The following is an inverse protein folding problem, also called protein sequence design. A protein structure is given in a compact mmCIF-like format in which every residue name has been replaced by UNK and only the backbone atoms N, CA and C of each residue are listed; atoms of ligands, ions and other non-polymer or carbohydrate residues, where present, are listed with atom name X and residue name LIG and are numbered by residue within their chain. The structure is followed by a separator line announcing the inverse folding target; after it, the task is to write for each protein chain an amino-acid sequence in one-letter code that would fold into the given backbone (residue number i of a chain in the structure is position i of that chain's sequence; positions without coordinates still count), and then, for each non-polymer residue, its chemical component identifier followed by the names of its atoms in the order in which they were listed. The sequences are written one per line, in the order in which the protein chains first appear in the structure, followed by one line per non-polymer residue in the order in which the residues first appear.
data_IF_800787580832
#
_entry.id   IF_800787580832
#
_cell.length_a   1.000
_cell.length_b   1.000
_cell.length_c   1.000
_cell.angle_alpha   90.00
_cell.angle_beta   90.00
_cell.angle_gamma   90.00
#
_symmetry.space_group_name_H-M   'P 1'
#
loop_
_entity.id
_entity.type
_entity.pdbx_description
1 polymer ?
#
# COMPACT_ATOMS: atom_id res chain seq x y z
N UNK A 1 21.29 -1.66 7.21
CA UNK A 1 21.44 -0.13 6.82
C UNK A 1 19.57 0.55 6.72
N UNK A 2 18.86 -0.34 5.28
CA UNK A 2 17.23 0.01 5.45
C UNK A 2 16.23 -0.89 5.77
N UNK A 3 16.88 -1.97 5.68
CA UNK A 3 15.59 -3.13 6.01
C UNK A 3 15.23 -3.91 4.34
N UNK A 4 15.35 -5.04 4.27
CA UNK A 4 15.01 -5.77 3.00
C UNK A 4 13.93 -5.46 2.46
N UNK A 5 12.78 -5.11 3.01
CA UNK A 5 11.58 -4.62 2.02
C UNK A 5 11.26 -2.93 2.00
N UNK A 6 12.59 -2.18 2.27
CA UNK A 6 12.89 -1.02 1.92
C UNK A 6 13.62 -1.09 0.62
N UNK A 7 14.10 -2.31 0.22
CA UNK A 7 15.23 -2.32 -0.59
C UNK A 7 14.37 -3.05 -2.22
N UNK A 8 13.26 -4.40 -1.60
CA UNK A 8 12.62 -4.87 -2.74
C UNK A 8 11.37 -3.70 -3.18
N UNK A 9 10.77 -2.63 -2.15
CA UNK A 9 10.00 -1.82 -2.39
C UNK A 9 10.61 -0.43 -3.44
N UNK A 10 12.14 -0.47 -3.43
CA UNK A 10 12.70 0.57 -4.52
C UNK A 10 12.87 0.03 -5.44
N UNK A 11 13.58 -1.19 -5.55
CA UNK A 11 13.40 -2.23 -6.50
C UNK A 11 11.95 -2.45 -7.98
N UNK A 12 11.32 -2.80 -6.98
CA UNK A 12 9.42 -2.95 -7.55
C UNK A 12 9.49 -1.51 -7.93
N UNK A 13 9.34 -0.21 -7.41
CA UNK A 13 9.50 1.02 -8.07
C UNK A 13 9.38 1.85 -8.92
N UNK A 14 11.20 0.70 -8.90
CA UNK A 14 11.97 1.32 -10.23
C UNK A 14 11.80 0.63 -11.58
N UNK A 15 11.10 -0.71 -11.70
CA UNK A 15 11.27 -1.94 -12.63
C UNK A 15 10.44 -1.47 -13.80
N UNK A 16 10.63 0.22 -14.29
CA UNK A 16 9.63 0.19 -15.26
C UNK A 16 10.34 -0.37 -16.36
N UNK A 17 9.57 -1.16 -17.82
CA UNK A 17 10.24 -2.32 -18.92
C UNK A 17 10.64 -1.28 -19.44
N UNK A 18 12.12 -1.23 -19.69
CA UNK A 18 13.38 -1.14 -20.95
C UNK A 18 14.14 0.18 -20.51
N UNK A 19 13.88 0.42 -19.15
CA UNK A 19 14.56 1.13 -18.81
C UNK A 19 15.93 0.59 -17.41
N UNK A 20 16.82 1.10 -17.38
CA UNK A 20 17.78 0.90 -16.68
C UNK A 20 17.46 1.33 -15.26
N UNK A 21 17.61 0.65 -14.01
CA UNK A 21 16.99 1.09 -12.35
C UNK A 21 18.27 1.79 -11.83
N UNK A 22 18.10 3.46 -11.74
CA UNK A 22 19.16 4.37 -11.18
C UNK A 22 18.73 4.01 -9.49
N UNK A 23 19.45 3.16 -8.80
CA UNK A 23 19.06 2.88 -7.44
C UNK A 23 20.05 4.16 -6.58
N UNK A 24 19.22 5.27 -6.05
CA UNK A 24 19.97 6.11 -5.57
C UNK A 24 19.68 5.66 -4.26
N UNK A 25 20.82 6.13 -2.63
CA UNK A 25 20.43 5.50 -1.65
C UNK A 25 19.87 6.49 -0.99
N UNK A 26 19.33 7.60 -1.44
CA UNK A 26 18.02 8.53 -0.90
C UNK A 26 16.58 7.68 -1.25
N UNK A 27 16.39 6.81 -2.40
CA UNK A 27 15.25 5.99 -3.08
C UNK A 27 14.98 5.32 -1.72
N UNK A 28 16.02 4.55 -1.74
CA UNK A 28 16.03 3.35 -0.55
C UNK A 28 15.45 3.72 0.91
N UNK A 29 16.15 5.23 1.24
CA UNK A 29 15.92 6.01 2.25
C UNK A 29 13.98 6.69 2.10
N UNK A 30 13.43 6.91 1.25
CA UNK A 30 12.52 7.17 0.88
C UNK A 30 11.25 5.88 1.14
N UNK A 31 11.86 4.76 0.22
CA UNK A 31 10.83 3.52 0.60
C UNK A 31 10.95 2.75 2.11
N UNK A 32 12.14 2.69 3.22
CA UNK A 32 12.29 2.42 4.13
C UNK A 32 10.79 3.48 5.23
N UNK A 33 11.19 4.78 4.73
CA UNK A 33 10.35 5.69 5.64
C UNK A 33 9.10 5.43 5.26
N UNK A 34 8.93 5.03 4.10
CA UNK A 34 7.05 4.51 4.02
C UNK A 34 6.81 3.16 4.59
N UNK A 35 7.34 2.19 4.68
CA UNK A 35 7.58 0.94 4.98
C UNK A 35 7.73 1.44 6.69
N UNK A 36 8.38 2.14 6.84
CA UNK A 36 8.08 2.65 8.73
C UNK A 36 6.60 3.07 8.87
N UNK A 37 6.17 3.70 8.36
CA UNK A 37 4.42 4.71 7.87
C UNK A 37 3.72 3.25 8.32
N UNK A 38 3.68 2.20 6.84
CA UNK A 38 3.21 1.11 7.22
C UNK A 38 3.06 0.35 8.49
N UNK A 39 4.17 -0.13 8.50
CA UNK A 39 4.22 -0.57 10.03
C UNK A 39 3.24 0.13 11.67
N UNK A 40 3.72 1.35 11.55
CA UNK A 40 3.48 2.24 12.36
C UNK A 40 1.64 2.28 12.35
N UNK A 41 1.50 2.46 11.03
CA UNK A 41 -0.47 2.54 10.82
C UNK A 41 -1.03 1.46 11.29
N UNK A 42 -0.44 0.24 10.59
CA UNK A 42 -0.60 -1.02 11.04
C UNK A 42 -1.13 -1.49 12.90
N UNK A 43 0.42 -1.13 13.32
CA UNK A 43 0.35 -1.54 14.88
C UNK A 43 -0.76 -0.62 15.54
N UNK A 44 -0.66 0.86 14.93
CA UNK A 44 -1.94 1.65 15.57
C UNK A 44 -3.20 0.99 14.98
N UNK A 45 -3.63 0.68 14.52
CA UNK A 45 -4.63 0.01 14.21
C UNK A 45 -5.27 -1.53 15.15
N UNK A 46 -4.19 -2.14 14.78
CA UNK A 46 -4.41 -3.51 16.05
C UNK A 46 -4.28 -2.84 17.35
N UNK A 47 -3.66 -2.25 17.89
CA UNK A 47 -3.65 -1.89 19.27
C UNK A 47 -4.53 -1.22 19.97
N UNK A 48 -5.68 -0.68 18.64
CA UNK A 48 -6.89 -0.28 18.93
C UNK A 48 -8.30 -1.17 18.46
N UNK A 49 -8.11 -2.60 18.39
CA UNK A 49 -9.20 -3.73 18.31
C UNK A 49 -9.46 -3.83 16.53
N UNK A 50 -8.50 -3.54 16.27
CA UNK A 50 -8.39 -4.13 14.34
C UNK A 50 -8.06 -5.47 14.25
N UNK A 51 -9.00 -6.10 13.71
CA UNK A 51 -8.51 -7.67 13.75
C UNK A 51 -9.29 -8.20 11.72
N UNK A 52 -8.65 -9.02 12.20
CA UNK A 52 -8.72 -9.67 10.56
C UNK A 52 -9.48 -10.80 10.68
N UNK A 53 -10.09 -11.68 11.72
CA UNK A 53 -11.13 -12.44 12.20
C UNK A 53 -12.82 -12.38 12.24
N UNK A 54 -13.05 -12.83 10.98
CA UNK A 54 -14.55 -13.17 10.64
C UNK A 54 -14.80 -12.14 9.55
N UNK A 55 -16.28 -12.40 9.30
CA UNK A 55 -16.53 -11.51 8.38
C UNK A 55 -16.57 -9.69 8.93
N UNK A 56 -16.88 -9.06 7.37
CA UNK A 56 -16.94 -7.82 7.55
C UNK A 56 -18.38 -7.29 8.07
N UNK A 57 -18.64 -6.59 8.81
CA UNK A 57 -19.98 -5.75 9.07
C UNK A 57 -20.79 -6.22 8.13
N UNK A 58 -22.03 -6.12 7.92
CA UNK A 58 -22.88 -5.43 6.74
C UNK A 58 -22.54 -4.01 6.52
N UNK A 59 -23.16 -3.70 5.16
CA UNK A 59 -22.72 -2.41 4.31
C UNK A 59 -23.90 -1.24 5.27
N UNK A 60 -24.75 -1.95 6.09
CA UNK A 60 -25.77 -1.10 6.84
C UNK A 60 -24.90 -0.71 8.00
N UNK A 61 -24.37 -1.04 8.72
CA UNK A 61 -23.58 -1.03 9.98
C UNK A 61 -22.63 -0.43 10.06
N UNK A 62 -22.14 0.08 8.58
CA UNK A 62 -20.66 1.36 8.18
C UNK A 62 -21.16 2.10 7.86
N UNK A 63 -20.10 3.64 8.50
CA UNK A 63 -20.15 4.63 7.95
C UNK A 63 -20.49 5.13 6.24
N UNK A 64 -20.25 5.87 6.44
CA UNK A 64 -19.91 6.46 4.86
C UNK A 64 -18.86 6.34 4.06
N UNK A 65 -17.79 6.89 5.50
CA UNK A 65 -16.48 6.39 5.34
C UNK A 65 -15.86 5.38 5.18
N UNK A 66 -15.90 4.25 5.70
CA UNK A 66 -15.80 2.72 5.22
C UNK A 66 -16.62 2.25 4.23
N UNK A 67 -17.73 2.90 4.04
CA UNK A 67 -18.19 1.84 2.41
C UNK A 67 -17.57 2.30 1.65
N UNK A 68 -16.92 3.71 1.75
CA UNK A 68 -16.12 4.57 0.69
C UNK A 68 -14.95 3.90 0.28
N UNK A 69 -14.01 3.47 1.60
CA UNK A 69 -12.70 3.18 1.72
C UNK A 69 -12.14 1.83 1.07
N UNK A 70 -13.53 1.09 1.78
CA UNK A 70 -13.87 -0.47 1.25
C UNK A 70 -13.99 -0.63 -0.18
N UNK A 71 -14.73 0.21 -0.68
CA UNK A 71 -14.99 0.65 -2.48
C UNK A 71 -13.94 1.13 -3.16
N UNK A 72 -13.15 1.80 -2.57
CA UNK A 72 -11.55 1.65 -2.85
C UNK A 72 -10.83 0.67 -3.02
N UNK A 73 -10.83 0.20 -1.92
CA UNK A 73 -9.64 -1.30 -1.53
C UNK A 73 -10.56 -2.22 -2.74
N UNK A 74 -11.39 -2.11 -3.23
CA UNK A 74 -12.26 -3.59 -3.47
C UNK A 74 -11.73 -3.11 -5.62
N UNK A 75 -11.50 -1.19 -5.80
CA UNK A 75 -10.90 -1.02 -7.22
C UNK A 75 -9.64 -1.35 -7.03
N UNK A 76 -8.94 -0.79 -6.32
CA UNK A 76 -7.40 -0.94 -5.94
C UNK A 76 -6.56 -2.83 -5.90
N UNK A 77 -7.86 -3.69 -5.34
CA UNK A 77 -7.53 -4.77 -5.57
C UNK A 77 -7.43 -5.47 -6.86
N UNK A 78 -8.67 -4.97 -7.94
CA UNK A 78 -9.10 -5.34 -9.23
C UNK A 78 -7.57 -4.75 -10.00
N UNK A 79 -7.51 -3.49 -9.65
CA UNK A 79 -6.26 -2.84 -10.58
C UNK A 79 -5.00 -3.62 -10.04
N UNK A 80 -4.85 -3.79 -9.20
CA UNK A 80 -3.46 -4.68 -8.49
C UNK A 80 -3.13 -6.09 -8.91
N UNK A 81 -4.33 -7.13 -9.10
CA UNK A 81 -4.55 -7.99 -9.69
C UNK A 81 -4.09 -8.05 -11.24
N UNK A 82 -5.03 -7.11 -11.99
CA UNK A 82 -4.13 -6.94 -13.72
C UNK A 82 -2.84 -6.47 -13.89
N UNK A 83 -2.50 -5.76 -12.82
CA UNK A 83 -0.67 -5.24 -13.01
C UNK A 83 0.17 -6.06 -12.48
N UNK A 84 -0.27 -6.86 -11.67
CA UNK A 84 0.51 -7.94 -11.41
C UNK A 84 0.61 -9.09 -12.72
N UNK A 85 -0.40 -9.73 -13.15
CA UNK A 85 -0.61 -10.05 -14.30
C UNK A 85 0.05 -9.64 -15.65
N UNK A 86 0.36 -8.64 -16.06
CA UNK A 86 1.05 -7.50 -16.62
C UNK A 86 2.25 -7.61 -16.50
N UNK A 87 2.95 -7.95 -15.24
CA UNK A 87 4.25 -8.28 -14.27
C UNK A 87 4.95 -6.14 -14.52
N UNK A 88 3.90 -5.53 -14.26
CA UNK A 88 3.91 -4.03 -13.87
C UNK A 88 3.89 -3.78 -12.80
N UNK A 89 5.15 -4.23 -12.13
CA UNK A 89 5.43 -4.27 -10.62
C UNK A 89 5.86 -2.61 -10.64
N UNK A 90 6.27 -1.85 -11.21
CA UNK A 90 6.40 -0.32 -11.34
C UNK A 90 5.02 0.73 -10.26
N UNK A 91 4.17 0.62 -11.85
CA UNK A 91 3.32 0.87 -11.58
C UNK A 91 1.93 -0.28 -10.31
N UNK A 92 2.05 -1.34 -9.82
CA UNK A 92 1.45 -1.31 -9.19
C UNK A 92 2.25 -1.56 -7.86
N UNK A 93 3.24 -1.03 -7.79
CA UNK A 93 4.07 -0.19 -6.57
C UNK A 93 3.54 1.27 -6.11
N UNK A 94 3.32 1.95 -7.28
CA UNK A 94 2.63 3.39 -6.86
C UNK A 94 1.44 3.29 -6.61
N UNK A 95 0.73 2.23 -7.26
CA UNK A 95 -0.90 1.98 -7.17
C UNK A 95 -1.32 2.08 -5.67
N UNK A 96 -0.30 0.89 -5.00
CA UNK A 96 -0.70 0.20 -3.26
C UNK A 96 0.19 1.64 -2.45
N UNK A 97 1.31 2.09 -2.67
CA UNK A 97 1.71 3.33 -2.04
C UNK A 97 0.97 4.57 -2.28
N UNK A 98 0.06 4.90 -3.27
CA UNK A 98 -1.37 5.93 -3.42
C UNK A 98 -2.15 5.57 -2.38
N UNK A 99 -2.90 4.38 -2.92
CA UNK A 99 -3.71 4.23 -1.63
C UNK A 99 -3.54 3.78 -0.59
N UNK A 100 -2.25 3.23 0.04
CA UNK A 100 -2.15 3.71 1.32
C UNK A 100 -1.55 4.67 2.05
N UNK A 101 -0.85 5.50 1.42
CA UNK A 101 -0.80 7.19 2.03
C UNK A 101 -1.90 8.11 1.82
N UNK A 102 -2.49 8.01 0.61
CA UNK A 102 -3.13 9.35 0.07
C UNK A 102 -4.64 9.19 0.81
N UNK A 103 -5.12 7.88 0.57
CA UNK A 103 -6.54 7.41 1.23
C UNK A 103 -6.62 6.72 2.37
N UNK A 104 -5.84 5.44 2.86
CA UNK A 104 -5.59 5.29 4.02
C UNK A 104 -5.41 5.95 5.06
N UNK A 105 -3.60 6.29 5.17
CA UNK A 105 -3.14 7.10 6.08
C UNK A 105 -3.20 8.53 6.35
N UNK A 106 -3.47 9.31 5.16
CA UNK A 106 -4.35 10.78 5.22
C UNK A 106 -5.91 11.09 5.35
N UNK A 107 -5.95 10.46 5.02
CA UNK A 107 -8.03 10.36 5.18
C UNK A 107 -8.64 9.68 6.01
N UNK A 108 -8.10 7.91 5.70
CA UNK A 108 -9.29 7.17 6.62
C UNK A 108 -8.88 7.38 8.00
N UNK A 109 -7.84 7.00 8.20
CA UNK A 109 -7.25 6.86 9.55
C UNK A 109 -7.21 8.46 10.53
#
# INVERSE_FOLDING_TARGET
KYGSDALRFTLARGANPGVDVPIGEEWVQGSRNFTNKLWNATRFALMNGATVEGPLPPAERLSATDRWVLSRLGEVTAQADALYDDYQFAKLSDLLFHFAWDEVFDWYV
#
